data_IF_547332444080
#
_entry.id   IF_547332444080
#
_cell.length_a   1.000
_cell.length_b   1.000
_cell.length_c   1.000
_cell.angle_alpha   90.00
_cell.angle_beta   90.00
_cell.angle_gamma   90.00
#
_symmetry.space_group_name_H-M   'P 1'
#
loop_
_entity.id
_entity.type
_entity.pdbx_description
1 polymer ?
#
# COMPACT_ATOMS: atom_id res chain seq x y z
N UNK A 1 1.53 26.43 -3.37
CA UNK A 1 1.27 25.83 -4.72
C UNK A 1 0.77 25.99 -5.45
N UNK A 2 2.76 25.58 -6.81
CA UNK A 2 3.15 25.61 -7.88
C UNK A 2 4.64 26.80 -8.49
N UNK A 3 5.65 25.84 -7.70
CA UNK A 3 6.95 26.10 -8.65
C UNK A 3 7.43 25.16 -9.39
N UNK A 4 7.56 25.73 -10.78
CA UNK A 4 7.74 24.25 -11.75
C UNK A 4 8.69 23.09 -11.37
N UNK A 5 9.23 23.91 -10.03
CA UNK A 5 10.38 22.78 -9.46
C UNK A 5 10.02 21.76 -9.02
N UNK A 6 8.57 22.05 -8.68
CA UNK A 6 7.75 20.99 -7.89
C UNK A 6 6.82 19.97 -8.72
N UNK A 7 6.42 20.72 -9.40
CA UNK A 7 5.89 20.13 -10.51
C UNK A 7 6.98 19.02 -11.09
N UNK A 8 7.62 18.67 -11.72
CA UNK A 8 8.74 18.13 -12.37
C UNK A 8 8.78 16.78 -10.98
N UNK A 9 9.33 16.81 -10.02
CA UNK A 9 9.05 15.95 -8.97
C UNK A 9 7.57 14.98 -8.86
N UNK A 10 6.89 16.00 -8.63
CA UNK A 10 5.06 15.61 -8.66
C UNK A 10 4.78 14.25 -10.02
N UNK A 11 5.29 14.51 -10.96
CA UNK A 11 4.66 13.48 -12.27
C UNK A 11 4.57 11.73 -11.33
N UNK A 12 6.05 10.97 -10.96
CA UNK A 12 6.18 9.87 -10.94
C UNK A 12 5.39 9.88 -9.77
N UNK A 13 5.20 10.54 -8.83
CA UNK A 13 4.42 10.78 -7.70
C UNK A 13 2.93 10.48 -7.63
N UNK A 14 2.20 10.95 -8.53
CA UNK A 14 0.73 11.20 -8.78
C UNK A 14 0.39 9.80 -8.90
N UNK A 15 0.95 8.95 -10.19
CA UNK A 15 1.02 7.50 -9.67
C UNK A 15 0.44 6.62 -9.02
N UNK A 16 1.83 6.64 -8.36
CA UNK A 16 2.25 6.09 -7.24
C UNK A 16 1.13 6.23 -5.97
N UNK A 17 0.72 7.34 -5.57
CA UNK A 17 0.00 7.39 -4.77
C UNK A 17 -1.35 7.09 -4.88
N UNK A 18 -1.83 7.52 -6.61
CA UNK A 18 -3.57 6.51 -7.19
C UNK A 18 -3.42 5.15 -6.93
N UNK A 19 -2.18 4.55 -7.55
CA UNK A 19 -2.44 3.37 -7.23
C UNK A 19 -2.44 2.69 -5.74
N UNK A 20 -1.72 2.94 -4.69
CA UNK A 20 -1.38 3.02 -2.90
C UNK A 20 -3.17 3.20 -2.51
N UNK A 21 -3.72 4.22 -3.20
CA UNK A 21 -5.13 4.60 -2.90
C UNK A 21 -6.13 3.83 -3.34
N UNK A 22 -5.92 3.38 -4.64
CA UNK A 22 -6.45 2.26 -5.08
C UNK A 22 -7.18 1.16 -4.57
N UNK A 23 -5.68 0.44 -4.05
CA UNK A 23 -5.25 -0.85 -3.64
C UNK A 23 -5.93 -0.44 -1.82
N UNK A 24 -5.61 0.66 -1.16
CA UNK A 24 -6.40 1.03 -0.01
C UNK A 24 -7.35 0.59 -0.25
N UNK A 25 -8.73 1.08 -1.34
CA UNK A 25 -9.86 0.93 -1.66
C UNK A 25 -10.22 -0.40 -1.61
N UNK A 26 -9.50 -0.78 -2.76
CA UNK A 26 -9.89 -2.68 -2.59
C UNK A 26 -9.81 -3.38 -1.55
N UNK A 27 -9.99 -3.35 -0.79
CA UNK A 27 -9.20 -3.68 1.11
C UNK A 27 -9.86 -2.88 1.92
N UNK A 28 -11.14 -2.20 1.75
CA UNK A 28 -11.65 -1.31 2.44
C UNK A 28 -11.74 -0.26 3.02
N UNK A 29 -10.31 0.36 2.89
CA UNK A 29 -9.97 1.48 3.52
C UNK A 29 -10.71 2.33 2.28
N UNK A 30 -11.91 2.78 2.54
CA UNK A 30 -12.70 3.89 1.58
C UNK A 30 -12.45 5.97 2.17
N UNK A 31 -12.34 5.43 3.85
CA UNK A 31 -12.13 7.11 3.81
C UNK A 31 -11.67 7.20 5.62
N UNK A 32 -10.31 8.21 5.70
CA UNK A 32 -10.03 8.23 7.14
C UNK A 32 -10.98 9.09 7.70
N UNK A 33 -11.18 8.37 8.58
CA UNK A 33 -12.65 9.38 9.78
C UNK A 33 -11.75 9.93 11.13
N UNK A 34 -10.43 10.02 10.35
CA UNK A 34 -9.46 10.72 11.71
C UNK A 34 -8.75 12.06 10.60
N UNK A 35 -9.09 13.26 11.77
CA UNK A 35 -8.85 14.27 11.82
C UNK A 35 -7.41 14.53 12.49
N UNK A 36 -6.07 15.04 11.48
CA UNK A 36 -5.16 14.83 11.43
C UNK A 36 -4.00 14.20 10.89
N UNK A 37 -2.68 14.52 10.18
CA UNK A 37 -1.60 13.36 9.77
C UNK A 37 -1.09 12.29 10.48
N UNK A 38 -0.86 12.76 12.15
CA UNK A 38 -0.35 11.75 12.91
C UNK A 38 -1.29 10.65 12.64
N UNK A 39 -2.69 10.67 12.62
CA UNK A 39 -3.70 9.49 12.95
C UNK A 39 -3.80 8.83 11.99
N UNK A 40 -3.73 9.43 10.70
CA UNK A 40 -3.53 9.04 9.30
C UNK A 40 -2.38 8.10 9.16
N UNK A 41 -1.53 8.70 9.25
CA UNK A 41 -0.20 7.67 9.67
C UNK A 41 -0.12 6.35 10.16
N UNK A 42 -0.55 6.70 11.81
CA UNK A 42 -0.88 5.05 12.16
C UNK A 42 -1.94 4.45 11.83
N UNK A 43 -2.82 4.87 11.13
CA UNK A 43 -3.60 3.87 10.30
C UNK A 43 -3.28 3.30 8.84
N UNK A 44 -2.43 3.82 8.35
CA UNK A 44 -1.46 3.57 7.15
C UNK A 44 -0.40 2.94 7.54
N UNK A 45 0.07 2.84 8.50
CA UNK A 45 1.27 2.12 9.10
C UNK A 45 0.20 0.56 9.50
N UNK A 46 -0.33 0.59 10.11
CA UNK A 46 -1.15 -0.61 10.55
C UNK A 46 -1.75 -1.35 9.41
N UNK A 47 -2.40 -1.07 8.20
CA UNK A 47 -2.56 -1.13 7.12
C UNK A 47 -1.01 -1.83 6.52
N UNK A 48 0.34 -1.17 6.55
CA UNK A 48 1.04 -1.58 5.74
C UNK A 48 1.43 -2.97 6.53
N UNK A 49 0.95 -2.89 7.54
CA UNK A 49 1.89 -4.31 8.40
C UNK A 49 1.14 -5.14 8.02
N UNK A 50 -0.11 -5.00 8.28
CA UNK A 50 -1.45 -5.99 7.88
C UNK A 50 -0.82 -6.46 6.18
N UNK A 51 -0.78 -5.45 5.39
CA UNK A 51 -0.52 -6.10 3.89
C UNK A 51 0.54 -6.94 4.29
N UNK A 52 1.65 -6.35 4.73
CA UNK A 52 2.96 -7.50 4.61
C UNK A 52 2.63 -8.89 5.19
N UNK A 53 2.27 -8.97 6.72
CA UNK A 53 2.01 -10.12 6.96
C UNK A 53 1.24 -10.99 5.92
N UNK A 54 0.13 -10.43 5.14
CA UNK A 54 -0.60 -11.21 4.55
C UNK A 54 0.33 -11.50 2.99
N UNK A 55 1.06 -10.87 2.80
CA UNK A 55 1.77 -11.38 1.68
C UNK A 55 2.86 -12.44 1.52
N UNK A 56 3.86 -12.02 3.09
CA UNK A 56 4.74 -13.13 3.50
C UNK A 56 3.95 -14.87 3.75
N UNK A 57 2.74 -14.70 4.56
CA UNK A 57 2.15 -15.92 4.20
C UNK A 57 1.58 -16.38 2.91
N UNK A 58 0.81 -15.37 1.76
CA UNK A 58 0.52 -15.96 0.56
C UNK A 58 2.38 -16.70 -0.06
N UNK A 59 3.36 -15.64 0.31
CA UNK A 59 4.24 -16.12 -0.91
C UNK A 59 5.11 -17.85 -0.20
N UNK A 60 4.62 -17.69 1.10
CA UNK A 60 5.02 -19.72 2.16
C UNK A 60 4.43 -19.74 1.69
N UNK A 61 2.85 -20.18 1.26
CA UNK A 61 1.85 -20.47 0.74
C UNK A 61 2.20 -21.13 -0.99
N UNK A 62 2.44 -20.01 -1.77
CA UNK A 62 2.79 -20.54 -3.15
C UNK A 62 4.18 -21.38 -2.92
N UNK A 63 5.24 -20.86 -2.34
CA UNK A 63 6.25 -21.85 -2.44
C UNK A 63 6.38 -23.37 -1.60
N UNK A 64 5.60 -23.39 -0.83
CA UNK A 64 5.29 -25.13 -0.48
C UNK A 64 4.42 -25.79 -1.46
N UNK A 65 3.46 -24.94 -2.44
CA UNK A 65 2.86 -25.89 -3.87
C UNK A 65 3.70 -25.89 -4.59
N UNK A 66 5.06 -24.95 -4.88
CA UNK A 66 5.77 -24.97 -6.20
C UNK A 66 6.78 -26.20 -5.65
N UNK A 67 6.79 -26.17 -4.03
CA UNK A 67 8.37 -27.66 -3.70
C UNK A 67 7.02 -28.79 -3.69
N UNK A 68 5.73 -29.03 -3.75
CA UNK A 68 4.91 -29.96 -3.73
C UNK A 68 5.22 -30.91 -5.51
N UNK A 69 5.08 -29.30 -6.19
CA UNK A 69 4.84 -29.88 -7.79
C UNK A 69 5.92 -30.28 -8.45
N UNK A 70 7.24 -30.53 -7.76
CA UNK A 70 8.85 -30.62 -8.05
C UNK A 70 9.33 -31.92 -7.36
N UNK A 71 8.85 -32.52 -6.52
CA UNK A 71 8.86 -33.47 -5.58
C UNK A 71 7.97 -34.92 -6.74
#
# INVERSE_FOLDING_TARGET
>A
MGTPQAASIDKPHASRVECVNAQLRRRGLLRFNVCGLLKAQAVLLWHALAHNLQRMLSLQAAAATTAAAAG
#
